data_IF_352290201323
#
_entry.id   IF_352290201323
#
_cell.length_a   1.000
_cell.length_b   1.000
_cell.length_c   1.000
_cell.angle_alpha   90.00
_cell.angle_beta   90.00
_cell.angle_gamma   90.00
#
_symmetry.space_group_name_H-M   'P 1'
#
loop_
_entity.id
_entity.type
_entity.pdbx_description
1 polymer ?
#
# COMPACT_ATOMS: atom_id res chain seq x y z
N UNK A 1 48.74 4.86 28.73
CA UNK A 1 47.69 5.79 28.05
C UNK A 1 46.62 4.55 28.07
N UNK A 2 45.94 3.98 28.41
CA UNK A 2 44.95 3.50 27.81
C UNK A 2 44.15 4.30 27.06
N UNK A 3 44.08 3.37 26.00
CA UNK A 3 42.89 3.86 24.70
C UNK A 3 41.84 3.67 25.15
N UNK A 4 40.45 4.04 25.08
CA UNK A 4 39.46 3.87 25.63
C UNK A 4 38.70 3.30 24.28
N UNK A 5 38.76 2.74 23.84
CA UNK A 5 38.19 1.82 22.54
C UNK A 5 36.64 2.72 22.18
N UNK A 6 36.71 4.01 21.70
CA UNK A 6 35.74 4.56 20.84
C UNK A 6 34.45 3.88 20.54
N UNK A 7 34.45 2.54 19.82
CA UNK A 7 33.97 1.32 19.10
C UNK A 7 32.71 1.21 19.94
N UNK A 8 32.83 0.86 20.88
CA UNK A 8 31.63 0.11 22.24
C UNK A 8 30.73 1.43 22.62
N UNK A 9 30.97 2.77 21.94
CA UNK A 9 29.84 3.59 22.24
C UNK A 9 29.13 3.79 21.11
N UNK A 10 29.35 3.71 19.85
CA UNK A 10 28.40 3.50 18.82
C UNK A 10 27.55 2.57 18.62
N UNK A 11 27.79 1.65 19.52
CA UNK A 11 26.62 0.27 19.29
C UNK A 11 25.86 0.45 20.32
N UNK A 12 26.03 1.45 21.48
CA UNK A 12 24.70 1.86 22.44
C UNK A 12 23.86 3.08 21.79
N UNK A 13 24.31 3.75 20.54
CA UNK A 13 23.49 4.54 19.69
C UNK A 13 22.41 4.06 19.13
N UNK A 14 22.27 2.62 18.17
CA UNK A 14 21.22 2.30 17.24
C UNK A 14 20.33 1.64 18.16
N UNK A 15 20.34 1.40 19.94
CA UNK A 15 19.01 0.90 20.15
C UNK A 15 18.37 1.73 20.67
N UNK A 16 18.41 2.90 19.95
CA UNK A 16 17.39 4.19 20.52
C UNK A 16 16.73 4.65 19.25
N UNK A 17 16.31 3.38 18.16
CA UNK A 17 16.29 3.55 17.09
C UNK A 17 14.28 3.47 17.38
N UNK A 18 13.53 4.38 17.40
CA UNK A 18 12.14 4.32 17.62
C UNK A 18 11.59 4.39 16.47
N UNK A 19 10.78 3.41 15.76
CA UNK A 19 10.04 3.30 14.28
C UNK A 19 8.91 4.13 14.62
N UNK A 20 8.78 5.11 13.62
CA UNK A 20 7.66 5.33 13.61
C UNK A 20 6.09 4.92 14.01
N UNK A 21 5.30 5.52 15.64
CA UNK A 21 4.36 4.57 15.61
C UNK A 21 2.91 4.93 14.78
N UNK A 22 3.49 6.09 14.17
CA UNK A 22 2.46 6.04 13.07
C UNK A 22 1.89 6.42 12.12
N UNK A 23 3.18 5.74 10.97
CA UNK A 23 3.42 5.72 9.96
C UNK A 23 3.50 4.45 9.58
N UNK A 24 3.37 3.34 10.42
CA UNK A 24 2.83 1.91 9.73
C UNK A 24 1.45 2.05 9.21
N UNK A 25 1.89 1.81 7.61
CA UNK A 25 0.75 1.50 6.96
C UNK A 25 1.33 0.54 5.66
N UNK A 26 0.12 -0.42 5.44
CA UNK A 26 0.22 -1.46 4.56
C UNK A 26 -0.67 -1.37 3.38
N UNK A 27 -0.12 -1.86 2.60
CA UNK A 27 -0.89 -1.77 1.02
C UNK A 27 -0.96 -3.24 0.91
N UNK A 28 -2.26 -3.69 0.51
CA UNK A 28 -2.37 -5.28 0.71
C UNK A 28 -3.34 -5.23 -0.53
N UNK A 29 -2.58 -5.67 -1.80
CA UNK A 29 -3.62 -5.95 -3.11
C UNK A 29 -4.03 -7.11 -3.79
N UNK A 30 -4.95 -7.71 -3.90
CA UNK A 30 -4.96 -9.13 -5.05
C UNK A 30 -5.75 -8.00 -6.14
N UNK A 31 -4.84 -9.07 -7.12
CA UNK A 31 -5.76 -8.98 -8.81
C UNK A 31 -5.75 -9.59 -8.98
N UNK A 32 -6.72 -10.62 -10.20
CA UNK A 32 -7.16 -11.45 -11.13
C UNK A 32 -6.95 -10.67 -12.69
N UNK A 33 -6.21 -11.07 -13.39
CA UNK A 33 -5.95 -11.19 -14.50
C UNK A 33 -6.27 -12.02 -15.66
N UNK A 34 -7.39 -11.68 -16.66
CA UNK A 34 -7.78 -12.68 -17.78
C UNK A 34 -7.53 -12.16 -19.12
N UNK A 35 -6.69 -12.59 -19.73
CA UNK A 35 -6.45 -12.45 -21.02
C UNK A 35 -7.72 -13.19 -21.91
N UNK A 36 -8.80 -12.86 -22.46
CA UNK A 36 -10.08 -13.29 -23.17
C UNK A 36 -9.75 -13.49 -24.33
N UNK A 37 -8.61 -12.98 -25.15
CA UNK A 37 -8.00 -13.24 -26.08
C UNK A 37 -6.66 -12.21 -26.53
N UNK A 38 -6.08 -12.36 -27.32
CA UNK A 38 -4.64 -11.55 -27.87
C UNK A 38 -4.65 -10.17 -27.49
N UNK A 39 -6.13 -9.71 -28.03
CA UNK A 39 -6.18 -8.24 -27.58
C UNK A 39 -7.11 -7.71 -26.81
N UNK A 40 -7.55 -8.50 -25.94
CA UNK A 40 -8.86 -8.24 -24.80
C UNK A 40 -7.93 -8.88 -23.65
N UNK A 41 -7.94 -8.20 -22.63
CA UNK A 41 -7.62 -8.35 -20.82
C UNK A 41 -8.59 -7.53 -20.32
N UNK A 42 -9.08 -8.85 -19.06
CA UNK A 42 -10.03 -7.81 -18.09
C UNK A 42 -8.94 -7.93 -17.07
N UNK A 43 -9.15 -6.92 -16.38
CA UNK A 43 -8.86 -6.77 -15.09
C UNK A 43 -9.53 -6.48 -13.95
N UNK A 44 -9.38 -7.08 -12.61
CA UNK A 44 -10.48 -7.55 -11.04
C UNK A 44 -9.37 -6.96 -10.24
N UNK A 45 -8.80 -5.27 -9.54
CA UNK A 45 -8.14 -5.58 -8.47
C UNK A 45 -8.91 -5.02 -7.49
N UNK A 46 -8.39 -6.21 -6.21
CA UNK A 46 -9.34 -5.19 -4.38
C UNK A 46 -7.74 -4.95 -4.00
N UNK A 47 -8.04 -3.88 -3.03
CA UNK A 47 -6.47 -3.42 -2.21
C UNK A 47 -7.58 -2.82 -1.25
N UNK A 48 -6.09 -2.90 0.04
CA UNK A 48 -6.72 -2.46 0.96
C UNK A 48 -5.49 -1.72 1.60
N UNK A 49 -5.62 -0.62 2.27
CA UNK A 49 -4.72 0.21 3.13
C UNK A 49 -5.04 0.34 4.10
N UNK A 50 -4.16 -0.76 5.18
CA UNK A 50 -4.31 -0.45 6.49
C UNK A 50 -3.14 -0.03 7.29
N UNK A 51 -3.51 0.84 8.05
CA UNK A 51 -2.33 1.51 9.16
C UNK A 51 -2.64 1.75 10.24
N UNK A 52 -1.56 2.55 11.37
CA UNK A 52 -1.30 2.50 12.93
C UNK A 52 -1.21 1.43 13.31
N UNK A 53 -0.69 1.09 12.95
CA UNK A 53 -0.09 -0.82 13.06
C UNK A 53 -1.34 -1.68 12.94
N UNK A 54 -1.46 -1.57 11.80
CA UNK A 54 -2.84 -2.89 11.94
C UNK A 54 -3.77 -2.66 11.94
N UNK A 55 -4.27 -1.65 12.65
CA UNK A 55 -5.42 -1.88 13.54
C UNK A 55 -6.57 -1.45 12.30
N UNK A 56 -6.20 -0.25 11.60
CA UNK A 56 -7.54 0.21 11.42
C UNK A 56 -7.40 0.03 9.42
N UNK A 57 -8.51 0.01 8.49
CA UNK A 57 -9.07 -0.16 7.69
C UNK A 57 -8.83 1.68 6.99
N UNK A 58 -8.05 1.94 6.14
CA UNK A 58 -8.26 3.41 5.60
C UNK A 58 -8.51 3.61 4.98
N UNK A 59 -8.64 2.51 3.42
CA UNK A 59 -9.30 2.75 2.34
C UNK A 59 -9.14 1.25 1.54
N UNK A 60 -10.28 1.34 0.97
CA UNK A 60 -10.12 0.20 -0.04
C UNK A 60 -10.73 0.47 -1.41
N UNK A 61 -10.33 0.21 -2.21
CA UNK A 61 -11.16 -0.22 -3.41
C UNK A 61 -11.12 -1.23 -4.79
N UNK A 62 -12.27 -1.43 -5.25
CA UNK A 62 -12.30 -2.23 -6.10
C UNK A 62 -12.19 -1.59 -7.61
N UNK A 63 -11.49 -2.01 -8.08
CA UNK A 63 -10.85 -1.49 -10.21
C UNK A 63 -11.10 -2.75 -10.97
N UNK A 64 -12.28 -2.15 -11.59
CA UNK A 64 -12.37 -3.06 -12.56
C UNK A 64 -11.91 -2.35 -14.18
N UNK A 65 -11.10 -3.40 -14.93
CA UNK A 65 -10.31 -2.86 -16.23
C UNK A 65 -10.38 -3.55 -17.36
N UNK A 66 -10.95 -2.98 -18.61
CA UNK A 66 -10.48 -3.72 -19.87
C UNK A 66 -9.72 -2.77 -20.36
N UNK A 67 -9.08 -4.04 -20.86
CA UNK A 67 -7.95 -3.44 -21.90
C UNK A 67 -7.57 -4.05 -23.52
N UNK A 68 -7.80 -2.85 -24.21
CA UNK A 68 -8.08 -3.49 -26.05
C UNK A 68 -6.53 -3.22 -26.35
N UNK A 69 -5.64 -4.14 -26.67
CA UNK A 69 -4.47 -3.81 -27.63
C UNK A 69 -5.03 -4.01 -29.01
N UNK A 70 -4.46 -2.65 -29.52
CA UNK A 70 -4.88 -2.70 -30.86
C UNK A 70 -3.54 -3.01 -31.94
N UNK A 71 -2.36 -2.70 -31.36
CA UNK A 71 -0.90 -3.47 -31.83
C UNK A 71 0.05 -3.64 -30.60
N UNK A 72 0.98 -4.24 -31.04
CA UNK A 72 2.12 -4.05 -29.75
C UNK A 72 2.25 -3.00 -29.13
N UNK A 73 2.41 -1.97 -29.25
CA UNK A 73 2.58 -0.63 -28.64
C UNK A 73 1.93 0.10 -28.59
N UNK A 74 0.39 0.15 -29.09
CA UNK A 74 -0.81 0.82 -28.59
C UNK A 74 -1.38 -0.24 -28.07
N UNK A 75 -2.25 0.21 -27.18
CA UNK A 75 -3.55 0.13 -26.18
C UNK A 75 -4.58 0.98 -25.85
N UNK A 76 -5.55 0.62 -25.39
CA UNK A 76 -6.73 1.23 -24.60
C UNK A 76 -7.33 0.59 -23.60
N UNK A 77 -7.14 1.26 -22.52
CA UNK A 77 -7.99 0.80 -21.48
C UNK A 77 -9.13 1.59 -20.83
N UNK A 78 -10.16 1.67 -20.57
CA UNK A 78 -11.51 1.94 -19.88
C UNK A 78 -11.34 0.93 -18.55
N UNK A 79 -11.88 1.80 -17.46
CA UNK A 79 -12.21 1.24 -15.88
C UNK A 79 -12.49 2.10 -15.58
N UNK A 80 -13.95 1.47 -14.47
CA UNK A 80 -14.05 1.73 -13.88
C UNK A 80 -13.71 1.36 -11.94
N UNK A 81 -14.09 2.71 -11.08
CA UNK A 81 -13.01 2.08 -9.72
C UNK A 81 -13.72 2.72 -8.65
N UNK A 82 -14.62 1.68 -7.69
CA UNK A 82 -15.32 2.22 -6.68
C UNK A 82 -14.00 2.49 -5.68
N UNK A 83 -13.93 3.25 -4.75
CA UNK A 83 -13.39 3.67 -3.53
C UNK A 83 -13.60 3.82 -2.41
N UNK A 84 -13.56 3.28 -1.00
CA UNK A 84 -14.42 3.83 0.03
C UNK A 84 -12.92 4.07 1.28
N UNK A 85 -12.96 5.54 1.21
CA UNK A 85 -11.78 5.90 1.97
C UNK A 85 -12.75 6.11 3.56
N UNK A 86 -11.51 6.33 4.57
CA UNK A 86 -12.27 6.83 5.55
C UNK A 86 -11.27 7.79 6.10
N UNK A 87 -11.65 9.21 6.33
CA UNK A 87 -10.83 10.46 6.62
C UNK A 87 -9.75 9.84 8.27
N UNK A 88 -8.94 10.43 8.68
CA UNK A 88 -8.43 10.11 10.00
C UNK A 88 -8.76 10.37 11.55
N UNK A 89 -9.96 11.98 10.54
CA UNK A 89 -10.68 12.97 11.64
C UNK A 89 -11.53 11.91 12.01
N UNK A 90 -12.54 10.99 10.84
CA UNK A 90 -13.87 10.55 11.14
C UNK A 90 -13.28 9.70 12.70
N UNK A 91 -12.35 8.99 12.37
CA UNK A 91 -11.74 7.35 13.50
C UNK A 91 -11.87 7.59 14.86
N UNK A 92 -11.01 9.38 15.30
CA UNK A 92 -11.44 9.69 16.58
C UNK A 92 -12.59 10.50 16.95
N UNK A 93 -13.61 10.18 16.24
CA UNK A 93 -15.12 10.38 16.89
C UNK A 93 -15.60 9.05 17.50
N UNK A 94 -15.36 7.80 17.22
CA UNK A 94 -15.38 6.71 17.81
C UNK A 94 -14.87 5.94 19.03
N UNK A 95 -13.64 7.31 19.49
CA UNK A 95 -13.04 6.92 20.26
C UNK A 95 -13.41 7.72 22.08
N UNK A 96 -14.20 8.12 21.89
CA UNK A 96 -14.90 8.61 22.92
C UNK A 96 -16.25 7.83 23.09
#
# INVERSE_FOLDING_TARGET
MRKINSTILFVFFYIFIFGQEKDNQSWNTISVDKEISNKINISIKESFRIGENYSFLYKYFTDTRLKYNYNNNISLAIGFRYINEREEDDLDILKE
#
